data_IF_650296180734
#
_entry.id   IF_650296180734
#
_cell.length_a   1.000
_cell.length_b   1.000
_cell.length_c   1.000
_cell.angle_alpha   90.00
_cell.angle_beta   90.00
_cell.angle_gamma   90.00
#
_symmetry.space_group_name_H-M   'P 1'
#
loop_
_entity.id
_entity.type
_entity.pdbx_description
1 polymer ?
#
# COMPACT_ATOMS: atom_id res chain seq x y z
N UNK A 1 -25.23 4.59 -14.52
CA UNK A 1 -23.96 4.98 -15.36
C UNK A 1 -23.43 4.14 -14.66
N UNK A 2 -23.45 2.82 -15.03
CA UNK A 2 -22.21 1.53 -14.38
C UNK A 2 -20.98 1.65 -15.34
N UNK A 3 -20.03 1.66 -14.12
CA UNK A 3 -18.52 1.71 -14.17
C UNK A 3 -18.13 0.19 -14.94
N UNK A 4 -17.55 0.09 -16.48
CA UNK A 4 -17.22 -0.83 -16.79
C UNK A 4 -16.11 -1.34 -16.41
N UNK A 5 -16.58 -2.35 -15.04
CA UNK A 5 -15.50 -3.16 -14.08
C UNK A 5 -15.03 -4.37 -15.13
N UNK A 6 -15.75 -4.49 -15.61
CA UNK A 6 -15.06 -5.84 -17.18
C UNK A 6 -14.40 -5.26 -18.01
N UNK A 7 -13.85 -4.11 -18.37
CA UNK A 7 -12.75 -3.28 -19.16
C UNK A 7 -11.25 -3.93 -18.20
N UNK A 8 -11.23 -4.43 -17.37
CA UNK A 8 -10.03 -4.29 -16.43
C UNK A 8 -10.04 -5.55 -15.74
N UNK A 9 -10.54 -6.88 -16.58
CA UNK A 9 -10.24 -8.09 -16.20
C UNK A 9 -10.94 -8.57 -14.84
N UNK A 10 -10.58 -9.72 -14.53
CA UNK A 10 -10.70 -10.14 -13.49
C UNK A 10 -9.87 -10.03 -12.42
N UNK A 11 -10.43 -9.93 -10.67
CA UNK A 11 -9.77 -9.37 -9.97
C UNK A 11 -8.20 -10.02 -9.31
N UNK A 12 -7.96 -11.28 -9.62
CA UNK A 12 -6.76 -11.18 -10.01
C UNK A 12 -5.63 -10.85 -10.63
N UNK A 13 -5.83 -11.00 -11.80
CA UNK A 13 -5.51 -10.17 -13.26
C UNK A 13 -5.52 -8.83 -13.16
N UNK A 14 -6.29 -8.22 -12.15
CA UNK A 14 -5.71 -6.52 -11.68
C UNK A 14 -5.13 -6.65 -10.69
N UNK A 15 -4.98 -7.33 -9.71
CA UNK A 15 -3.81 -7.59 -8.95
C UNK A 15 -3.00 -7.57 -9.31
N UNK A 16 -2.27 -8.65 -10.22
CA UNK A 16 -1.26 -9.48 -10.95
C UNK A 16 -0.74 -8.12 -11.60
N UNK A 17 -1.55 -7.05 -12.63
CA UNK A 17 -1.01 -5.75 -13.06
C UNK A 17 -0.91 -4.78 -12.36
N UNK A 18 -1.20 -4.51 -11.12
CA UNK A 18 -1.03 -4.05 -10.58
C UNK A 18 0.35 -4.01 -9.38
N UNK A 19 0.72 -5.25 -9.24
CA UNK A 19 2.25 -5.97 -8.36
C UNK A 19 3.03 -5.24 -8.84
N UNK A 20 3.23 -5.53 -10.33
CA UNK A 20 4.73 -5.18 -10.85
C UNK A 20 5.00 -3.92 -11.04
N UNK A 21 4.32 -2.75 -11.43
CA UNK A 21 4.35 -1.55 -11.38
C UNK A 21 4.39 -0.88 -9.94
N UNK A 22 4.02 -1.43 -8.88
CA UNK A 22 3.56 -1.11 -6.96
C UNK A 22 4.88 -1.63 -6.83
N UNK A 23 5.50 -2.74 -6.78
CA UNK A 23 6.50 -3.04 -6.66
C UNK A 23 7.94 -2.16 -7.36
N UNK A 24 7.95 -1.74 -8.40
CA UNK A 24 8.56 -0.71 -8.83
C UNK A 24 8.62 0.91 -8.12
N UNK A 25 7.29 1.37 -8.57
CA UNK A 25 7.40 2.34 -7.36
C UNK A 25 8.13 2.64 -5.86
N UNK A 26 7.57 1.55 -5.28
CA UNK A 26 7.94 1.70 -4.13
C UNK A 26 9.19 1.09 -3.75
N UNK A 27 9.66 0.04 -4.46
CA UNK A 27 11.27 -0.21 -4.55
C UNK A 27 12.07 1.35 -5.16
N UNK A 28 11.99 2.04 -5.66
CA UNK A 28 12.36 3.43 -6.03
C UNK A 28 12.13 4.30 -4.95
N UNK A 29 10.88 4.53 -4.20
CA UNK A 29 10.82 5.33 -3.07
C UNK A 29 11.78 4.86 -2.10
N UNK A 30 11.88 3.89 -1.38
CA UNK A 30 12.87 3.32 -0.51
C UNK A 30 13.86 3.87 -0.63
N UNK A 31 14.46 3.71 -2.19
CA UNK A 31 15.91 3.81 -2.67
C UNK A 31 16.18 5.71 -2.29
N UNK A 32 15.27 6.34 -2.74
CA UNK A 32 15.37 8.00 -2.89
C UNK A 32 15.33 8.04 -1.43
N UNK A 33 14.30 7.60 -0.33
CA UNK A 33 14.13 7.95 1.22
C UNK A 33 15.00 7.27 2.09
N UNK A 34 16.04 6.49 1.16
CA UNK A 34 16.78 5.97 2.73
C UNK A 34 15.97 4.95 3.22
N UNK A 35 15.20 4.00 2.58
CA UNK A 35 14.35 2.98 2.84
C UNK A 35 14.60 1.26 2.63
N UNK A 36 13.86 0.38 3.03
CA UNK A 36 14.09 -0.54 2.10
C UNK A 36 12.84 -1.65 2.19
N UNK A 37 12.79 -2.01 0.91
CA UNK A 37 11.16 -2.84 0.86
C UNK A 37 11.74 -4.20 1.34
N UNK A 38 11.00 -4.67 2.16
CA UNK A 38 11.23 -6.48 2.64
C UNK A 38 9.74 -7.00 1.54
N UNK A 39 8.76 -6.86 2.09
CA UNK A 39 7.64 -7.54 1.22
C UNK A 39 6.49 -6.20 0.37
N UNK A 40 6.13 -6.63 -0.69
CA UNK A 40 4.51 -6.45 -1.04
C UNK A 40 3.74 -7.54 -1.90
N UNK A 41 2.41 -7.56 -1.17
CA UNK A 41 1.62 -8.66 -1.62
C UNK A 41 0.29 -8.06 -1.30
N UNK A 42 -0.70 -8.89 -2.05
CA UNK A 42 -2.03 -8.66 -2.31
C UNK A 42 -3.01 -9.60 -1.97
N UNK A 43 -3.85 -9.33 -0.92
CA UNK A 43 -4.98 -10.75 -0.48
C UNK A 43 -6.26 -10.59 -0.62
N UNK A 44 -7.15 -11.01 -1.49
CA UNK A 44 -8.59 -10.91 -1.04
C UNK A 44 -8.75 -10.93 0.18
N UNK A 45 -9.77 -10.25 0.72
CA UNK A 45 -10.67 -10.35 2.11
C UNK A 45 -12.15 -9.88 1.76
N UNK A 46 -12.70 -10.27 2.41
CA UNK A 46 -14.27 -10.15 3.00
C UNK A 46 -14.22 -8.20 2.89
N UNK A 47 -15.48 -7.62 2.13
CA UNK A 47 -15.78 -6.78 2.43
C UNK A 47 -16.48 -6.34 3.45
N UNK A 48 -17.32 -4.92 3.87
CA UNK A 48 -18.34 -5.20 4.99
C UNK A 48 -19.52 -5.18 4.45
N UNK A 49 -19.89 -5.16 3.19
CA UNK A 49 -20.95 -5.69 2.84
C UNK A 49 -21.19 -6.92 1.86
N UNK A 50 -20.31 -7.67 2.47
CA UNK A 50 -20.23 -9.02 1.91
C UNK A 50 -19.65 -9.76 0.28
N UNK A 51 -19.11 -8.15 -0.09
CA UNK A 51 -18.57 -7.87 -1.31
C UNK A 51 -16.84 -8.55 -1.11
N UNK A 52 -16.61 -8.92 -2.69
CA UNK A 52 -14.28 -9.27 -1.98
C UNK A 52 -13.93 -7.75 -2.57
N UNK A 53 -13.40 -7.48 -1.46
CA UNK A 53 -12.16 -6.63 -1.48
C UNK A 53 -10.69 -6.94 -1.80
N UNK A 54 -9.57 -6.18 -2.76
CA UNK A 54 -8.23 -6.74 -2.59
C UNK A 54 -7.51 -6.29 -2.03
N UNK A 55 -6.78 -6.06 -0.67
CA UNK A 55 -5.68 -5.20 0.10
C UNK A 55 -4.19 -5.38 -0.71
N UNK A 56 -3.59 -4.18 -1.08
CA UNK A 56 -2.25 -4.31 -1.09
C UNK A 56 -1.58 -3.94 0.22
N UNK A 57 -0.50 -4.66 0.36
CA UNK A 57 0.03 -4.71 1.99
C UNK A 57 1.59 -4.52 1.45
N UNK A 58 2.12 -3.32 2.01
CA UNK A 58 3.53 -3.38 2.00
C UNK A 58 4.24 -3.07 2.79
N UNK A 59 5.17 -3.61 3.26
CA UNK A 59 6.29 -3.60 4.54
C UNK A 59 7.52 -3.16 3.83
N UNK A 60 7.48 -1.70 4.59
CA UNK A 60 9.18 -1.34 4.31
C UNK A 60 9.79 -0.84 6.13
N UNK A 61 11.06 -1.09 5.97
CA UNK A 61 12.22 -0.76 6.79
C UNK A 61 12.65 0.82 6.21
N UNK A 62 12.07 1.80 7.48
CA UNK A 62 11.99 3.01 6.94
C UNK A 62 12.45 3.63 8.22
N UNK A 63 13.39 4.34 8.04
CA UNK A 63 14.65 5.10 9.64
C UNK A 63 14.48 4.29 10.86
N UNK A 64 14.76 3.20 10.53
CA UNK A 64 14.98 1.54 11.42
C UNK A 64 13.80 1.34 12.47
N UNK A 65 12.73 1.62 11.64
CA UNK A 65 11.11 1.24 12.02
C UNK A 65 10.70 0.07 10.61
N UNK A 66 10.12 -0.66 11.05
CA UNK A 66 9.50 -1.42 10.44
C UNK A 66 8.03 -1.26 9.92
N UNK A 67 8.07 -0.65 9.02
CA UNK A 67 6.38 -0.04 8.74
C UNK A 67 5.60 -0.92 7.88
N UNK A 68 4.63 -1.00 8.37
CA UNK A 68 3.08 -1.77 7.30
C UNK A 68 2.11 -1.09 7.09
N UNK A 69 1.97 -1.10 5.43
CA UNK A 69 1.22 0.03 5.14
C UNK A 69 0.08 -0.96 4.18
N UNK A 70 -1.36 -0.94 4.56
CA UNK A 70 -2.05 -1.92 4.00
C UNK A 70 -3.23 -0.47 3.15
N UNK A 71 -3.97 -1.11 1.61
CA UNK A 71 -4.58 -0.08 1.23
C UNK A 71 -5.91 -1.18 0.31
N UNK A 72 -7.23 -0.50 0.55
CA UNK A 72 -7.83 -1.25 -0.92
C UNK A 72 -7.49 -0.75 -2.26
N UNK A 73 -7.17 -1.72 -3.17
CA UNK A 73 -7.17 -1.24 -4.63
C UNK A 73 -8.27 -1.99 -5.96
N UNK A 74 -9.12 -3.18 -4.96
CA UNK A 74 -10.20 -3.94 -5.81
C UNK A 74 -11.36 -3.34 -4.46
N UNK A 75 -12.63 -3.16 -4.97
CA UNK A 75 -13.39 -2.42 -6.40
C UNK A 75 -12.41 -1.37 -6.87
N UNK A 76 -11.65 -1.66 -8.31
CA UNK A 76 -11.13 -1.04 -9.10
C UNK A 76 -11.69 0.92 -9.01
N UNK A 77 -10.94 2.04 -8.86
CA UNK A 77 -11.03 3.20 -9.51
C UNK A 77 -10.28 3.96 -10.29
N UNK A 78 -9.16 3.11 -10.78
CA UNK A 78 -8.05 3.78 -11.80
C UNK A 78 -7.20 2.24 -12.56
N UNK A 79 -6.95 2.44 -13.78
CA UNK A 79 -6.37 1.56 -14.05
C UNK A 79 -5.08 1.25 -13.11
N UNK A 80 -4.87 -0.29 -12.97
CA UNK A 80 -3.66 -0.74 -12.12
C UNK A 80 -2.52 0.09 -11.95
N UNK A 81 -1.85 0.23 -13.03
CA UNK A 81 -0.41 1.15 -13.33
C UNK A 81 -0.56 2.47 -12.35
N UNK A 82 -1.74 3.30 -12.73
CA UNK A 82 -2.08 4.32 -11.61
C UNK A 82 -2.49 4.08 -10.43
N UNK A 83 -2.71 3.03 -10.05
CA UNK A 83 -3.55 3.03 -8.65
C UNK A 83 -2.08 2.17 -8.07
N UNK A 84 -1.21 1.97 -8.47
CA UNK A 84 0.42 1.59 -8.27
C UNK A 84 0.74 2.50 -7.58
N UNK A 85 0.73 3.69 -8.60
CA UNK A 85 1.84 5.00 -8.57
C UNK A 85 0.45 5.97 -7.68
N UNK A 86 -0.79 6.13 -6.88
CA UNK A 86 -0.96 5.89 -6.14
C UNK A 86 -1.17 5.48 -5.02
N UNK A 87 -0.46 4.31 -4.46
CA UNK A 87 -0.55 3.48 -3.69
C UNK A 87 0.99 4.21 -2.95
N UNK A 88 2.24 4.18 -4.36
CA UNK A 88 3.45 4.82 -3.81
C UNK A 88 3.36 6.10 -3.06
N UNK A 89 2.52 6.85 -3.59
CA UNK A 89 2.84 8.12 -2.75
C UNK A 89 2.23 8.71 -1.72
N UNK A 90 0.87 7.59 -1.38
CA UNK A 90 -0.23 7.54 -0.16
C UNK A 90 1.33 7.06 1.00
N UNK A 91 2.25 5.81 0.35
CA UNK A 91 2.65 4.85 1.11
C UNK A 91 3.93 6.35 1.97
N UNK A 92 4.55 6.98 0.63
CA UNK A 92 5.49 7.70 0.98
C UNK A 92 4.86 9.20 2.12
N UNK A 93 3.54 9.88 1.82
CA UNK A 93 2.96 10.96 2.56
C UNK A 93 2.77 10.37 3.77
N UNK A 94 2.65 8.88 4.10
CA UNK A 94 2.25 8.25 4.97
C UNK A 94 3.80 8.08 6.28
N UNK A 95 4.95 7.59 5.34
CA UNK A 95 6.18 7.75 6.29
C UNK A 95 6.53 8.76 6.70
N UNK A 96 6.28 9.97 6.05
CA UNK A 96 7.21 10.89 6.02
C UNK A 96 6.22 11.68 7.03
N UNK A 97 5.13 11.52 7.22
CA UNK A 97 4.00 12.25 8.32
C UNK A 97 3.59 11.58 9.72
N UNK A 98 3.55 10.51 9.57
CA UNK A 98 3.00 9.56 10.73
C UNK A 98 4.29 8.89 11.06
N UNK A 99 5.66 8.48 10.54
CA UNK A 99 6.49 8.06 11.55
C UNK A 99 7.53 9.40 12.02
N UNK A 100 6.81 9.93 12.59
CA UNK A 100 7.11 10.68 13.55
C UNK A 100 8.61 10.68 14.11
N UNK A 101 9.77 11.28 14.25
CA UNK A 101 10.81 10.28 14.80
C UNK A 101 10.64 10.44 16.39
N UNK A 102 10.27 9.35 16.74
CA UNK A 102 10.59 9.12 18.50
C UNK A 102 12.37 8.79 18.54
N UNK A 103 13.00 10.32 18.24
CA UNK A 103 14.27 10.69 18.26
C UNK A 103 14.22 11.10 19.83
N UNK A 104 15.05 10.33 20.87
CA UNK A 104 15.15 10.28 22.51
C UNK A 104 14.07 10.25 22.85
N UNK A 105 14.54 9.33 24.18
CA UNK A 105 13.66 9.31 25.46
C UNK A 105 12.30 8.92 26.01
N UNK A 106 12.42 8.07 27.66
CA UNK A 106 11.77 8.07 28.28
C UNK A 106 10.64 7.40 28.00
N UNK A 107 10.14 6.27 28.70
CA UNK A 107 8.91 5.71 29.72
C UNK A 107 7.18 6.39 29.59
N UNK A 108 6.82 6.14 28.99
CA UNK A 108 4.97 5.92 29.17
C UNK A 108 4.54 4.93 28.57
N UNK A 109 3.40 4.50 29.06
CA UNK A 109 2.33 3.34 28.61
C UNK A 109 1.32 4.32 28.19
N UNK A 110 1.10 3.54 27.07
CA UNK A 110 0.06 3.21 25.92
C UNK A 110 -1.06 3.61 26.94
N UNK A 111 -2.25 4.60 27.34
CA UNK A 111 -3.54 4.65 27.70
C UNK A 111 -4.53 3.71 26.19
N UNK A 112 -5.06 3.24 26.69
CA UNK A 112 -6.23 2.51 25.60
C UNK A 112 -6.84 3.58 24.75
#
# INVERSE_FOLDING_TARGET
MTDDHAAWGGLEEYADVFLQPALRAVQDLCERRGGKLESLTCDAVPGATGDVVVAATAVVLFRGRRCVFRRGIWPPSHPAATRAAIFASVLEERLLTQVHLLLGDDTSPVAL
#
